data_IF_585672181330
#
_entry.id   IF_585672181330
#
_cell.length_a   1.000
_cell.length_b   1.000
_cell.length_c   1.000
_cell.angle_alpha   90.00
_cell.angle_beta   90.00
_cell.angle_gamma   90.00
#
_symmetry.space_group_name_H-M   'P 1'
#
loop_
_entity.id
_entity.type
_entity.pdbx_description
1 polymer ?
#
# COMPACT_ATOMS: atom_id res chain seq x y z
N UNK A 1 -18.37 -5.14 1.22
CA UNK A 1 -17.26 -5.93 1.79
C UNK A 1 -16.51 -5.23 2.81
N UNK A 2 -16.16 -5.69 3.72
CA UNK A 2 -15.81 -5.76 5.34
C UNK A 2 -14.00 -5.01 5.15
N UNK A 3 -13.88 -4.10 4.14
CA UNK A 3 -12.07 -4.03 3.56
C UNK A 3 -12.20 -2.47 4.49
N UNK A 4 -11.50 -1.99 5.02
CA UNK A 4 -11.23 -0.25 5.08
C UNK A 4 -9.57 -0.56 4.76
N UNK A 5 -9.72 0.77 3.59
CA UNK A 5 -8.38 0.97 3.18
C UNK A 5 -7.59 2.25 4.18
N UNK A 6 -6.37 2.31 4.32
CA UNK A 6 -4.96 3.66 5.03
C UNK A 6 -5.35 4.60 3.82
N UNK A 7 -4.79 5.79 4.29
CA UNK A 7 -3.77 6.71 3.20
C UNK A 7 -3.35 5.91 2.23
N UNK A 8 -3.22 6.01 1.17
CA UNK A 8 -2.58 6.10 0.05
C UNK A 8 -0.81 6.49 0.04
N UNK A 9 0.08 5.42 -0.03
CA UNK A 9 1.20 6.23 -0.20
C UNK A 9 1.52 5.47 -1.32
N UNK A 10 2.15 6.37 -2.02
CA UNK A 10 2.81 6.74 -3.55
C UNK A 10 4.40 6.44 -3.63
N UNK A 11 5.10 4.96 -4.35
CA UNK A 11 5.76 4.93 -4.13
C UNK A 11 7.05 5.09 -6.05
N UNK A 12 7.71 6.31 -6.18
CA UNK A 12 7.78 6.25 -7.64
C UNK A 12 8.97 5.07 -8.19
N UNK A 13 8.75 4.93 -9.69
CA UNK A 13 9.42 3.80 -9.64
C UNK A 13 10.88 4.39 -9.76
N UNK A 14 12.05 3.51 -9.10
CA UNK A 14 13.67 4.54 -9.71
C UNK A 14 13.73 4.91 -11.33
N UNK A 15 13.94 6.34 -10.99
CA UNK A 15 14.14 7.06 -12.62
C UNK A 15 13.08 6.75 -13.67
N UNK A 16 11.72 7.21 -12.31
CA UNK A 16 10.39 7.29 -13.12
C UNK A 16 10.52 8.29 -14.34
N UNK A 17 9.86 8.14 -15.55
CA UNK A 17 9.82 9.33 -16.25
C UNK A 17 8.36 10.28 -16.20
N UNK A 18 7.53 9.72 -15.73
CA UNK A 18 6.21 10.88 -15.65
C UNK A 18 5.85 10.70 -13.60
N UNK A 19 4.78 11.67 -13.28
CA UNK A 19 4.77 11.80 -12.38
C UNK A 19 3.93 10.50 -11.34
N UNK A 20 3.59 9.75 -12.49
CA UNK A 20 2.37 8.65 -12.17
C UNK A 20 3.30 7.02 -12.27
N UNK A 21 4.80 7.22 -12.63
CA UNK A 21 5.53 5.77 -12.78
C UNK A 21 5.70 5.55 -11.52
N UNK A 22 4.74 4.89 -11.05
CA UNK A 22 5.22 4.18 -9.80
C UNK A 22 4.10 2.84 -9.47
N UNK A 23 4.30 2.82 -7.68
CA UNK A 23 3.20 1.99 -7.28
C UNK A 23 2.08 3.44 -6.33
N UNK A 24 1.04 2.68 -5.99
CA UNK A 24 -0.02 3.22 -4.67
C UNK A 24 -0.07 1.78 -3.34
N UNK A 25 0.93 2.17 -2.37
CA UNK A 25 0.71 1.10 -1.21
C UNK A 25 -0.60 1.55 -0.49
N UNK A 26 -1.44 0.57 0.08
CA UNK A 26 -2.39 1.20 1.16
C UNK A 26 -2.54 -0.28 1.89
N UNK A 27 -2.68 -0.14 3.48
CA UNK A 27 -2.75 -0.75 4.14
C UNK A 27 -4.64 -1.04 4.53
N UNK A 28 -4.68 -2.19 4.15
CA UNK A 28 -6.84 -3.07 4.08
C UNK A 28 -6.86 -4.11 5.23
N UNK A 29 -7.26 -2.97 6.28
CA UNK A 29 -8.30 -3.75 7.41
C UNK A 29 -9.52 -4.91 6.86
N UNK A 30 -9.25 -5.68 7.54
CA UNK A 30 -10.51 -6.39 7.39
C UNK A 30 -11.43 -6.70 8.50
N UNK A 31 -12.28 -5.87 8.93
CA UNK A 31 -13.32 -6.14 9.58
C UNK A 31 -14.40 -7.25 9.92
N UNK A 32 -13.93 -8.25 8.95
CA UNK A 32 -14.48 -9.91 9.39
C UNK A 32 -13.43 -10.45 10.59
N UNK A 33 -13.55 -10.92 12.09
CA UNK A 33 -13.32 -11.76 12.41
C UNK A 33 -12.20 -12.81 11.92
N UNK A 34 -11.04 -12.59 12.40
CA UNK A 34 -10.23 -13.80 11.71
C UNK A 34 -9.57 -14.39 10.02
N UNK A 35 -9.98 -13.03 9.52
CA UNK A 35 -9.51 -13.19 8.35
C UNK A 35 -8.60 -11.73 8.28
N UNK A 36 -7.00 -12.17 7.73
CA UNK A 36 -6.23 -11.69 8.06
C UNK A 36 -6.32 -9.98 6.81
N UNK A 37 -5.67 -9.34 7.43
CA UNK A 37 -6.11 -7.72 6.03
C UNK A 37 -4.40 -7.76 5.47
N UNK A 38 -4.24 -7.13 4.70
CA UNK A 38 -3.47 -7.37 3.05
C UNK A 38 -2.86 -5.52 2.98
N UNK A 39 -1.46 -5.82 2.90
CA UNK A 39 -1.45 -4.66 1.85
C UNK A 39 -1.36 -4.65 0.28
N UNK A 40 -1.92 -3.76 -0.02
CA UNK A 40 -2.74 -3.42 -1.56
C UNK A 40 -1.58 -3.00 -1.96
N UNK A 41 -0.97 -3.29 -3.52
CA UNK A 41 -0.51 -2.57 -4.44
C UNK A 41 -0.97 -2.59 -5.83
N UNK A 42 -1.15 -1.28 -5.90
CA UNK A 42 -1.69 -0.45 -7.13
C UNK A 42 -0.74 0.00 -8.31
N UNK A 43 -1.33 -0.34 -9.16
CA UNK A 43 -0.09 0.76 -10.57
C UNK A 43 -0.96 2.37 -10.44
N UNK A 44 0.15 2.98 -10.30
CA UNK A 44 0.05 4.36 -10.17
C UNK A 44 -0.72 5.16 -10.96
N UNK A 45 -1.04 4.54 -12.35
CA UNK A 45 -0.99 5.11 -13.78
C UNK A 45 -2.83 4.68 -14.00
N UNK A 46 -3.23 3.50 -13.35
CA UNK A 46 -4.07 2.60 -13.63
C UNK A 46 -4.99 2.49 -12.56
N UNK A 47 -4.24 2.31 -11.51
CA UNK A 47 -4.96 1.95 -10.47
C UNK A 47 -5.56 0.50 -10.43
N UNK A 48 -4.84 -0.24 -11.04
CA UNK A 48 -5.16 -1.41 -11.09
C UNK A 48 -4.31 -2.73 -9.99
N UNK A 49 -5.25 -3.57 -9.19
CA UNK A 49 -4.08 -4.07 -8.72
C UNK A 49 -2.87 -5.27 -9.13
N UNK A 50 -1.79 -4.80 -9.11
CA UNK A 50 -0.33 -5.48 -9.34
C UNK A 50 -0.02 -6.72 -8.57
N UNK A 51 -0.45 -6.65 -6.98
CA UNK A 51 0.54 -7.08 -6.17
C UNK A 51 -0.73 -7.29 -4.50
N UNK A 52 -0.91 -8.15 -4.11
CA UNK A 52 -1.39 -7.74 -2.67
C UNK A 52 -0.40 -8.77 -1.66
N UNK A 53 0.25 -8.79 -0.43
CA UNK A 53 0.77 -9.29 0.47
C UNK A 53 -0.34 -9.01 1.96
N UNK A 54 -0.55 -10.41 2.26
CA UNK A 54 -1.50 -10.72 3.38
C UNK A 54 -0.62 -10.58 4.80
N UNK A 55 -1.09 -10.07 5.85
CA UNK A 55 -0.25 -9.83 6.85
C UNK A 55 -1.00 -10.74 8.04
N UNK A 56 -0.32 -11.64 8.71
CA UNK A 56 -0.69 -12.97 9.56
C UNK A 56 -1.04 -12.07 11.25
N UNK A 57 -1.53 -10.88 11.07
CA UNK A 57 -1.87 -10.92 12.74
C UNK A 57 -3.04 -9.58 12.38
N UNK A 58 -3.44 -8.91 13.22
CA UNK A 58 -4.05 -7.80 13.34
C UNK A 58 -3.92 -6.55 12.58
N UNK A 59 -4.33 -6.06 12.15
CA UNK A 59 -3.71 -4.34 11.28
C UNK A 59 -4.67 -3.58 11.91
N UNK A 60 -4.46 -2.41 12.67
CA UNK A 60 -4.88 -1.51 13.01
C UNK A 60 -5.31 -0.84 12.03
N UNK A 61 -6.10 0.26 12.28
CA UNK A 61 -6.20 1.32 10.99
C UNK A 61 -5.49 2.45 11.42
N UNK A 62 -4.46 2.39 10.61
CA UNK A 62 -3.62 3.30 10.51
C UNK A 62 -4.01 4.67 9.13
N UNK A 63 -3.91 5.85 9.39
CA UNK A 63 -4.07 7.55 8.71
C UNK A 63 -2.80 7.46 8.02
N UNK A 64 -1.58 7.46 8.73
CA UNK A 64 -0.20 7.71 7.74
C UNK A 64 0.43 7.03 7.56
N UNK A 65 1.40 7.03 6.11
CA UNK A 65 2.28 5.70 6.03
C UNK A 65 3.47 6.63 5.62
N UNK A 66 4.85 6.00 5.59
CA UNK A 66 5.79 6.70 5.03
C UNK A 66 6.76 5.39 4.64
N UNK A 67 6.93 5.46 3.18
CA UNK A 67 7.76 4.99 2.17
C UNK A 67 8.99 5.63 2.49
N UNK A 68 10.50 4.82 3.03
CA UNK A 68 11.51 4.90 2.79
C UNK A 68 12.14 4.37 1.70
N UNK A 69 13.02 5.18 0.61
CA UNK A 69 13.74 4.28 -0.60
C UNK A 69 14.66 3.71 0.16
N UNK A 70 15.23 2.36 -0.21
CA UNK A 70 16.82 1.50 0.21
C UNK A 70 17.87 2.84 -0.30
N UNK A 71 19.00 3.57 0.70
CA UNK A 71 19.81 4.29 0.58
C UNK A 71 19.46 5.79 0.61
N UNK A 72 18.70 6.08 1.29
CA UNK A 72 18.25 7.70 1.38
C UNK A 72 19.01 8.03 2.32
N UNK A 73 20.47 8.43 2.57
CA UNK A 73 20.88 8.78 3.64
C UNK A 73 20.34 9.61 4.52
N UNK A 74 19.87 9.75 5.91
CA UNK A 74 19.45 10.62 6.92
C UNK A 74 21.02 11.40 6.95
#
# INVERSE_FOLDING_TARGET
>A
TNYCPSEGVFVPRPNGESEDDGVVLSSVVNSNPGQPGFLLVLDGRTFKEVARAYVNTELYKDVHGLFIPHGSNH
#
